data_IF_946777735320
#
_entry.id   IF_946777735320
#
_cell.length_a   1.000
_cell.length_b   1.000
_cell.length_c   1.000
_cell.angle_alpha   90.00
_cell.angle_beta   90.00
_cell.angle_gamma   90.00
#
_symmetry.space_group_name_H-M   'P 1'
#
loop_
_entity.id
_entity.type
_entity.pdbx_description
1 polymer ?
#
# COMPACT_ATOMS: atom_id res chain seq x y z
N UNK A 1 12.95 -17.55 -14.58
CA UNK A 1 12.07 -16.50 -14.79
C UNK A 1 12.50 -15.28 -13.95
N UNK A 2 12.83 -13.96 -14.12
CA UNK A 2 12.64 -13.45 -12.86
C UNK A 2 11.21 -12.46 -13.07
N UNK A 3 11.11 -13.21 -12.15
CA UNK A 3 9.17 -12.38 -11.67
C UNK A 3 9.49 -10.93 -11.08
N UNK A 4 8.08 -10.15 -12.12
CA UNK A 4 8.33 -9.00 -11.44
C UNK A 4 7.73 -8.25 -10.72
N UNK A 5 8.88 -7.55 -9.80
CA UNK A 5 8.13 -6.93 -8.24
C UNK A 5 6.98 -6.63 -8.28
N UNK A 6 6.39 -5.34 -9.62
CA UNK A 6 5.18 -5.33 -9.42
C UNK A 6 4.37 -4.96 -11.03
N UNK A 7 3.44 -4.55 -10.81
CA UNK A 7 2.44 -4.09 -12.43
C UNK A 7 2.20 -3.21 -12.43
N UNK A 8 1.92 -2.20 -13.27
CA UNK A 8 1.25 -1.02 -13.38
C UNK A 8 0.17 -0.57 -14.17
N UNK A 9 -0.97 -0.52 -13.84
CA UNK A 9 -2.05 -0.78 -14.52
C UNK A 9 -2.46 0.77 -14.81
N UNK A 10 -2.35 1.60 -16.34
CA UNK A 10 -2.71 2.85 -16.30
C UNK A 10 -4.33 3.11 -16.46
N UNK A 11 -5.28 4.11 -16.12
CA UNK A 11 -6.58 4.40 -16.31
C UNK A 11 -7.57 2.83 -15.70
N UNK A 12 -7.04 2.07 -14.73
CA UNK A 12 -7.93 1.37 -14.07
C UNK A 12 -9.06 1.53 -13.83
N UNK A 13 -9.29 2.91 -13.35
CA UNK A 13 -10.67 3.38 -13.11
C UNK A 13 -10.42 4.21 -14.09
N UNK A 14 -11.63 4.94 -14.66
CA UNK A 14 -12.17 5.95 -15.74
C UNK A 14 -12.35 7.56 -14.51
N UNK A 15 -11.85 8.89 -15.17
CA UNK A 15 -11.75 10.07 -13.98
C UNK A 15 -13.30 10.29 -13.81
N UNK A 16 -14.43 9.86 -14.04
CA UNK A 16 -15.89 9.47 -13.47
C UNK A 16 -15.88 8.81 -12.37
N UNK A 17 -15.22 7.76 -12.16
CA UNK A 17 -15.42 6.67 -11.09
C UNK A 17 -14.10 6.95 -10.24
N UNK A 18 -13.16 7.77 -10.72
CA UNK A 18 -12.02 8.18 -9.57
C UNK A 18 -12.60 9.66 -8.66
N UNK A 19 -13.61 10.48 -9.62
CA UNK A 19 -14.09 11.67 -8.80
C UNK A 19 -14.85 11.13 -8.04
N UNK A 20 -16.13 10.28 -8.26
CA UNK A 20 -16.96 9.74 -7.53
C UNK A 20 -16.09 9.31 -6.22
N UNK A 21 -15.38 8.30 -6.13
CA UNK A 21 -14.45 7.81 -5.19
C UNK A 21 -13.68 9.10 -4.29
N UNK A 22 -13.55 9.65 -4.74
CA UNK A 22 -12.80 11.14 -4.02
C UNK A 22 -13.94 11.63 -3.19
N UNK A 23 -14.83 11.91 -4.31
CA UNK A 23 -15.57 12.49 -2.61
C UNK A 23 -16.52 11.86 -2.13
N UNK A 24 -16.71 10.49 -2.06
CA UNK A 24 -17.17 9.19 -1.38
C UNK A 24 -16.10 9.55 -0.01
N UNK A 25 -15.02 9.54 -0.41
CA UNK A 25 -14.02 9.61 1.17
C UNK A 25 -14.31 11.16 1.99
N UNK A 26 -14.83 12.28 1.16
CA UNK A 26 -14.63 13.52 1.77
C UNK A 26 -15.67 13.26 2.75
N UNK A 27 -16.60 13.07 1.74
CA UNK A 27 -18.20 12.40 2.78
C UNK A 27 -18.01 11.71 4.15
N UNK A 28 -16.96 10.66 4.14
CA UNK A 28 -16.81 9.96 4.85
C UNK A 28 -15.48 10.53 5.67
N UNK A 29 -15.43 11.61 5.92
CA UNK A 29 -13.86 12.17 6.30
C UNK A 29 -14.10 12.32 7.75
N UNK A 30 -15.26 11.91 8.48
CA UNK A 30 -15.10 11.70 10.21
C UNK A 30 -14.80 10.31 10.11
N UNK A 31 -14.44 9.08 9.30
CA UNK A 31 -13.98 8.01 9.52
C UNK A 31 -12.48 8.11 9.76
N UNK A 32 -11.86 8.79 9.34
CA UNK A 32 -10.11 8.96 9.49
C UNK A 32 -9.61 9.39 10.88
N UNK A 33 -8.60 8.14 10.73
CA UNK A 33 -8.28 8.30 12.08
C UNK A 33 -6.62 8.32 11.69
N UNK A 34 -5.89 8.93 12.82
CA UNK A 34 -4.52 9.54 11.86
C UNK A 34 -3.26 8.38 13.01
N UNK A 35 -2.62 7.59 11.68
CA UNK A 35 -1.53 6.80 12.52
C UNK A 35 -0.56 7.96 12.33
N UNK A 36 -0.25 7.74 13.60
CA UNK A 36 1.70 8.59 14.17
C UNK A 36 2.19 7.08 14.39
N UNK A 37 3.50 7.33 13.78
CA UNK A 37 4.13 5.73 13.92
C UNK A 37 5.03 6.46 15.17
N UNK A 38 5.50 5.33 16.26
CA UNK A 38 6.43 5.03 17.74
C UNK A 38 7.53 5.45 17.37
N UNK A 39 7.89 7.20 18.07
CA UNK A 39 9.26 7.40 17.81
C UNK A 39 9.62 7.99 16.65
N UNK A 40 8.59 8.47 16.07
CA UNK A 40 9.45 8.70 14.59
C UNK A 40 9.60 7.71 13.49
N UNK A 41 9.85 7.10 13.67
CA UNK A 41 10.13 5.92 12.95
C UNK A 41 9.43 5.07 11.73
N UNK A 42 7.86 5.47 12.82
CA UNK A 42 6.68 4.53 11.51
C UNK A 42 5.83 6.02 10.66
N UNK A 43 4.96 5.03 9.78
CA UNK A 43 4.46 5.71 8.72
C UNK A 43 3.47 6.62 9.52
N UNK A 44 3.27 8.16 8.95
CA UNK A 44 2.52 8.58 9.19
C UNK A 44 1.01 8.94 7.91
N UNK A 45 0.19 9.34 8.40
CA UNK A 45 -1.02 9.20 7.30
C UNK A 45 -2.17 9.08 7.92
N UNK A 46 -3.06 9.33 7.62
CA UNK A 46 -4.88 9.03 7.57
C UNK A 46 -5.15 7.82 6.99
N UNK A 47 -6.26 7.39 8.14
CA UNK A 47 -6.98 6.26 7.38
C UNK A 47 -8.22 5.53 7.19
N UNK A 48 -8.95 5.42 6.86
CA UNK A 48 -9.96 4.32 6.91
C UNK A 48 -9.41 2.91 7.44
N UNK A 49 -9.92 2.29 8.11
CA UNK A 49 -9.91 0.70 8.25
C UNK A 49 -11.23 -0.07 7.63
N UNK A 50 -10.53 -1.26 6.96
CA UNK A 50 -11.38 -2.47 6.71
C UNK A 50 -12.60 -2.65 7.45
N UNK A 51 -12.71 -2.64 8.61
CA UNK A 51 -14.02 -3.14 9.17
C UNK A 51 -15.31 -1.88 8.40
N UNK A 52 -14.43 -0.40 9.15
CA UNK A 52 -15.50 1.19 8.56
C UNK A 52 -15.65 0.77 7.18
N UNK A 53 -14.46 0.56 6.16
CA UNK A 53 -14.92 0.70 4.80
C UNK A 53 -16.23 -0.44 4.79
N UNK A 54 -16.05 -2.01 4.88
CA UNK A 54 -17.16 -2.90 4.92
C UNK A 54 -18.37 -2.33 5.61
N UNK A 55 -18.59 -1.44 6.53
CA UNK A 55 -19.65 -1.53 6.90
C UNK A 55 -20.43 0.51 5.92
N UNK A 56 -19.74 0.75 5.80
CA UNK A 56 -19.83 2.14 5.55
C UNK A 56 -19.23 2.63 3.87
N UNK A 57 -18.45 1.97 3.32
CA UNK A 57 -18.17 1.93 1.89
C UNK A 57 -17.53 1.20 1.37
N UNK A 58 -19.20 0.06 0.76
CA UNK A 58 -19.17 -1.01 0.44
C UNK A 58 -18.90 -1.12 -0.87
N UNK A 59 -18.87 0.13 -1.72
CA UNK A 59 -18.36 0.41 -3.70
C UNK A 59 -17.21 0.06 -3.26
N UNK A 60 -16.05 0.43 -2.00
CA UNK A 60 -14.72 0.16 -2.10
C UNK A 60 -14.55 -1.21 -1.83
N UNK A 61 -15.18 -1.66 -0.79
CA UNK A 61 -15.30 -3.04 -0.90
C UNK A 61 -15.29 -4.03 -2.12
N UNK A 62 -16.41 -3.30 -2.98
CA UNK A 62 -16.88 -3.78 -4.15
C UNK A 62 -15.55 -3.96 -5.19
N UNK A 63 -15.31 -3.09 -5.36
CA UNK A 63 -14.29 -2.50 -6.36
C UNK A 63 -12.95 -3.61 -6.03
N UNK A 64 -12.68 -3.78 -4.76
CA UNK A 64 -11.62 -5.03 -4.29
C UNK A 64 -11.86 -6.09 -4.59
N UNK A 65 -13.09 -6.45 -4.67
CA UNK A 65 -13.25 -7.77 -4.60
C UNK A 65 -13.79 -8.25 -6.22
N UNK A 66 -14.46 -7.17 -6.53
CA UNK A 66 -14.64 -7.39 -8.31
C UNK A 66 -13.70 -6.91 -9.30
N UNK A 67 -12.78 -6.14 -8.73
CA UNK A 67 -12.31 -5.58 -10.12
C UNK A 67 -10.38 -5.77 -9.74
N UNK A 68 -10.12 -5.23 -8.63
CA UNK A 68 -8.89 -5.80 -8.50
C UNK A 68 -8.06 -7.13 -7.88
N UNK A 69 -9.16 -8.07 -6.91
CA UNK A 69 -8.61 -9.51 -7.15
C UNK A 69 -8.20 -9.79 -8.07
N UNK A 70 -8.91 -10.12 -9.08
CA UNK A 70 -8.52 -11.62 -10.62
C UNK A 70 -7.38 -10.23 -11.78
N UNK A 71 -7.54 -9.33 -11.07
CA UNK A 71 -5.72 -8.79 -11.73
C UNK A 71 -4.72 -9.34 -10.90
N UNK A 72 -5.10 -9.35 -9.31
CA UNK A 72 -3.94 -9.37 -8.23
C UNK A 72 -3.38 -10.94 -8.60
N UNK A 73 -4.86 -11.89 -8.62
CA UNK A 73 -4.44 -13.52 -9.09
C UNK A 73 -3.61 -13.59 -10.79
N UNK A 74 -4.32 -13.12 -11.48
CA UNK A 74 -3.23 -13.12 -12.73
C UNK A 74 -1.68 -12.40 -12.50
N UNK A 75 -1.90 -11.64 -11.87
CA UNK A 75 -0.13 -11.19 -11.63
C UNK A 75 0.48 -12.30 -10.98
N UNK A 76 0.09 -12.79 -9.94
CA UNK A 76 0.33 -13.52 -8.88
C UNK A 76 0.47 -15.13 -9.53
N UNK A 77 -0.59 -15.39 -11.18
CA UNK A 77 -0.74 -16.68 -11.34
C UNK A 77 -0.69 -17.85 -10.36
N UNK A 78 -1.80 -17.53 -9.20
CA UNK A 78 -2.37 -18.71 -8.41
C UNK A 78 -3.81 -18.10 -7.92
N UNK A 79 -4.87 -18.85 -7.38
CA UNK A 79 -5.85 -17.94 -6.65
C UNK A 79 -4.97 -17.66 -5.35
N UNK A 80 -5.85 -16.62 -4.98
CA UNK A 80 -5.85 -15.50 -3.18
C UNK A 80 -7.01 -16.10 -2.52
N UNK A 81 -6.70 -16.47 -1.35
CA UNK A 81 -7.01 -16.27 -0.20
C UNK A 81 -8.02 -15.60 0.52
N UNK A 82 -8.92 -15.67 1.44
CA UNK A 82 -9.26 -14.05 1.89
C UNK A 82 -8.46 -13.71 2.83
N UNK A 83 -8.49 -12.75 3.37
CA UNK A 83 -7.25 -12.25 4.03
C UNK A 83 -7.79 -12.40 5.74
N UNK A 84 -6.68 -12.58 6.69
CA UNK A 84 -7.14 -13.29 7.96
C UNK A 84 -7.28 -12.27 8.41
N UNK A 85 -7.27 -10.99 8.63
CA UNK A 85 -7.57 -9.91 9.32
C UNK A 85 -8.56 -8.80 8.39
N UNK A 86 -9.83 -8.49 8.89
CA UNK A 86 -10.55 -7.93 7.69
C UNK A 86 -10.38 -6.22 7.91
N UNK A 87 -9.82 -5.90 8.96
CA UNK A 87 -9.22 -4.75 9.35
C UNK A 87 -8.19 -4.10 8.52
N UNK A 88 -7.53 -5.22 8.21
CA UNK A 88 -5.86 -4.97 7.20
C UNK A 88 -6.06 -5.56 6.23
N UNK A 89 -7.70 -6.14 5.57
CA UNK A 89 -7.52 -6.25 3.84
C UNK A 89 -7.79 -5.25 3.29
N UNK A 90 -8.21 -4.48 3.35
CA UNK A 90 -8.35 -3.15 2.30
C UNK A 90 -8.47 -2.00 3.69
N UNK A 91 -7.61 -0.86 3.05
CA UNK A 91 -7.68 0.43 3.61
C UNK A 91 -8.02 1.80 2.94
N UNK A 92 -8.64 3.15 3.23
CA UNK A 92 -8.24 4.08 2.53
C UNK A 92 -7.00 4.83 3.26
N UNK A 93 -6.25 5.08 2.58
CA UNK A 93 -4.55 6.30 2.98
C UNK A 93 -4.84 7.33 2.55
N UNK A 94 -4.54 8.55 3.34
CA UNK A 94 -4.61 9.77 2.95
C UNK A 94 -3.79 9.92 3.51
N UNK A 95 -2.41 10.85 2.17
CA UNK A 95 -1.21 11.39 2.99
C UNK A 95 -1.25 13.08 2.71
N UNK A 96 -1.26 13.92 3.56
CA UNK A 96 -1.62 15.43 3.34
C UNK A 96 -0.48 16.66 3.58
N UNK A 97 0.75 15.93 4.24
CA UNK A 97 1.60 16.82 4.18
C UNK A 97 2.85 16.11 4.11
N UNK A 98 4.26 16.63 3.60
CA UNK A 98 5.14 16.88 2.92
C UNK A 98 6.35 15.66 4.14
N UNK A 99 5.78 15.27 5.10
CA UNK A 99 6.86 13.80 6.40
C UNK A 99 5.84 12.80 6.02
N UNK A 100 4.60 12.97 5.79
CA UNK A 100 3.53 11.34 5.00
C UNK A 100 3.85 10.74 4.54
N UNK A 101 4.13 9.08 4.91
CA UNK A 101 4.81 8.81 3.56
C UNK A 101 5.23 7.06 4.82
N UNK A 102 5.54 6.41 3.84
CA UNK A 102 6.14 5.04 4.25
C UNK A 102 7.57 5.01 3.97
N UNK A 103 8.92 4.52 5.48
CA UNK A 103 9.85 4.37 4.79
C UNK A 103 9.88 2.57 4.06
N UNK A 104 11.13 2.73 3.89
CA UNK A 104 11.45 1.52 2.94
C UNK A 104 11.38 0.49 3.87
N UNK A 105 10.13 -0.91 3.61
CA UNK A 105 9.75 -1.56 4.15
C UNK A 105 9.53 -2.63 3.36
N UNK A 106 8.99 -4.13 3.71
CA UNK A 106 8.38 -5.09 3.17
C UNK A 106 7.19 -5.73 3.61
N UNK A 107 5.96 -5.32 3.01
CA UNK A 107 4.81 -5.81 3.50
C UNK A 107 4.18 -6.77 4.19
N UNK A 108 3.81 -7.22 5.05
CA UNK A 108 3.31 -8.75 5.50
C UNK A 108 2.29 -9.61 5.02
N UNK A 109 2.21 -8.63 3.66
CA UNK A 109 1.32 -9.88 3.02
C UNK A 109 1.93 -9.90 1.12
N UNK A 110 1.75 -11.50 0.81
CA UNK A 110 2.30 -11.80 -0.38
C UNK A 110 2.17 -11.00 -1.78
N UNK A 111 0.57 -10.04 -1.47
CA UNK A 111 0.53 -9.10 -2.43
C UNK A 111 -0.24 -8.22 -1.83
N UNK A 112 -0.08 -7.09 -2.37
CA UNK A 112 -0.55 -5.49 -2.24
C UNK A 112 -1.11 -4.95 -3.39
N UNK A 113 -2.44 -3.82 -3.70
CA UNK A 113 -2.85 -3.68 -4.53
C UNK A 113 -3.24 -2.45 -3.73
N UNK A 114 -2.65 -1.05 -4.88
CA UNK A 114 -2.62 0.37 -4.21
C UNK A 114 -3.78 0.59 -5.71
N UNK A 115 -4.75 1.69 -5.58
CA UNK A 115 -5.59 2.19 -6.61
C UNK A 115 -5.87 3.30 -6.12
N UNK A 116 -4.91 4.46 -7.11
CA UNK A 116 -4.55 5.67 -6.95
C UNK A 116 -6.08 6.56 -6.96
N UNK A 117 -6.56 7.17 -6.01
CA UNK A 117 -7.81 8.22 -6.29
C UNK A 117 -7.29 9.30 -6.52
N UNK A 118 -6.37 9.97 -5.92
CA UNK A 118 -5.72 11.52 -6.40
C UNK A 118 -4.43 11.03 -5.63
N UNK A 119 -3.66 12.21 -6.43
CA UNK A 119 -2.41 12.98 -6.39
C UNK A 119 -1.72 13.46 -6.45
N UNK A 120 -2.38 14.76 -5.80
CA UNK A 120 -2.08 16.07 -6.07
C UNK A 120 -0.24 16.18 -5.40
N UNK A 121 -0.34 15.74 -4.61
CA UNK A 121 1.42 16.02 -3.85
C UNK A 121 2.39 15.05 -5.09
N UNK A 122 2.21 14.88 -6.05
CA UNK A 122 3.44 14.12 -6.73
C UNK A 122 4.17 12.82 -5.98
N UNK A 123 3.16 11.95 -5.15
CA UNK A 123 3.38 10.53 -4.44
C UNK A 123 4.08 9.85 -5.55
N UNK A 124 4.57 9.13 -5.49
CA UNK A 124 5.88 8.18 -5.93
C UNK A 124 5.95 6.49 -4.90
N UNK A 125 5.86 5.90 -5.47
CA UNK A 125 6.27 3.97 -4.83
C UNK A 125 7.44 4.04 -5.42
N UNK A 126 8.35 3.80 -4.65
CA UNK A 126 9.85 3.56 -5.05
C UNK A 126 10.16 1.98 -4.48
N UNK A 127 11.10 1.38 -5.10
CA UNK A 127 11.44 0.22 -5.11
C UNK A 127 12.75 -0.22 -5.13
N UNK A 128 13.39 -0.90 -4.48
CA UNK A 128 14.73 -1.04 -4.25
C UNK A 128 15.02 -2.37 -5.74
N UNK A 129 15.84 -2.22 -6.61
CA UNK A 129 16.50 -3.20 -7.54
C UNK A 129 15.98 -4.62 -6.92
N UNK A 130 15.69 -5.49 -7.54
CA UNK A 130 15.15 -7.00 -7.31
C UNK A 130 16.88 -7.51 -7.04
N UNK A 131 17.73 -7.61 -7.29
CA UNK A 131 18.54 -7.90 -6.36
C UNK A 131 18.78 -7.47 -4.82
N UNK A 132 18.94 -6.05 -4.41
CA UNK A 132 18.92 -5.67 -3.43
C UNK A 132 17.64 -6.22 -2.30
N UNK A 133 16.50 -5.95 -3.12
CA UNK A 133 15.77 -6.70 -2.35
C UNK A 133 15.47 -8.06 -1.72
N UNK A 134 16.36 -9.27 -2.44
CA UNK A 134 16.57 -10.52 -2.19
C UNK A 134 18.02 -10.28 -1.12
N UNK A 135 18.82 -9.95 -1.33
CA UNK A 135 19.78 -9.39 -0.13
C UNK A 135 19.58 -9.10 1.05
N UNK A 136 18.46 -7.86 0.76
CA UNK A 136 18.25 -7.03 2.37
C UNK A 136 17.22 -7.19 2.85
N UNK A 137 16.22 -8.74 2.48
CA UNK A 137 15.10 -9.08 3.11
C UNK A 137 15.13 -9.55 4.60
N UNK A 138 16.36 -9.58 4.90
CA UNK A 138 16.25 -10.13 6.53
C UNK A 138 16.78 -9.37 7.34
N UNK A 139 17.53 -8.37 6.50
CA UNK A 139 18.19 -6.49 7.48
C UNK A 139 17.56 -5.74 7.32
N UNK A 140 16.57 -5.78 6.54
CA UNK A 140 15.67 -4.56 6.05
C UNK A 140 14.99 -3.87 7.87
N UNK A 141 14.73 -4.10 8.44
CA UNK A 141 13.76 -4.30 10.23
C UNK A 141 15.22 -3.75 11.20
N UNK A 142 16.81 -4.33 10.92
CA UNK A 142 17.79 -3.99 11.53
C UNK A 142 18.37 -2.58 10.97
N UNK A 143 17.70 -2.55 9.85
CA UNK A 143 18.57 -0.85 8.36
C UNK A 143 16.80 -0.02 8.97
N UNK A 144 16.20 -0.35 9.74
CA UNK A 144 15.35 0.66 9.72
C UNK A 144 15.43 2.24 10.61
N UNK A 145 16.34 1.86 11.54
CA UNK A 145 17.12 3.50 11.76
C UNK A 145 17.63 3.75 10.79
N UNK A 146 18.29 3.58 10.12
CA UNK A 146 19.13 4.29 8.93
C UNK A 146 18.80 4.66 7.60
N UNK A 147 17.78 5.09 7.22
CA UNK A 147 16.57 4.90 5.93
C UNK A 147 17.56 5.44 4.98
N UNK A 148 18.58 6.39 5.42
CA UNK A 148 19.44 7.30 4.22
C UNK A 148 20.11 5.88 3.57
N UNK A 149 20.36 5.00 4.18
CA UNK A 149 21.43 4.23 3.41
C UNK A 149 20.81 3.24 2.51
N UNK A 150 19.64 2.84 2.61
CA UNK A 150 18.77 2.03 1.53
C UNK A 150 18.09 3.60 0.34
N UNK A 151 18.49 4.31 0.17
CA UNK A 151 17.94 5.49 -0.18
C UNK A 151 19.89 5.68 -1.07
N UNK A 152 20.47 5.05 -1.16
CA UNK A 152 21.77 5.14 -1.80
C UNK A 152 21.83 3.91 -2.82
N UNK A 153 20.85 3.12 -2.76
CA UNK A 153 21.14 1.89 -3.66
C UNK A 153 20.29 2.10 -4.92
N UNK A 154 20.66 1.22 -5.98
CA UNK A 154 19.57 1.33 -7.47
C UNK A 154 18.08 1.25 -6.96
N UNK A 155 17.22 1.82 -7.70
CA UNK A 155 15.77 1.80 -7.39
C UNK A 155 14.91 2.53 -8.67
N UNK A 156 13.88 2.02 -8.60
CA UNK A 156 12.96 2.66 -9.55
C UNK A 156 11.81 3.05 -8.44
N UNK A 157 11.15 4.34 -9.28
CA UNK A 157 10.24 4.75 -8.95
C UNK A 157 8.89 4.96 -9.84
N UNK A 158 7.43 4.65 -9.24
CA UNK A 158 6.79 4.70 -10.09
C UNK A 158 5.83 5.77 -9.33
N UNK A 159 5.14 6.54 -10.63
CA UNK A 159 3.84 7.50 -9.92
C UNK A 159 3.21 6.95 -11.06
N UNK A 160 2.06 6.88 -10.05
CA UNK A 160 0.87 6.38 -10.49
C UNK A 160 -0.04 7.49 -10.44
N UNK A 161 -0.99 7.79 -11.88
CA UNK A 161 -1.91 9.36 -11.68
C UNK A 161 -3.32 8.99 -11.50
N UNK A 162 -4.15 9.40 -10.88
CA UNK A 162 -5.65 9.38 -10.46
C UNK A 162 -6.01 8.69 -11.27
N UNK A 163 -6.75 7.31 -10.54
CA UNK A 163 -7.37 6.14 -11.71
C UNK A 163 -6.09 4.77 -11.85
N UNK A 164 -4.94 4.80 -11.74
CA UNK A 164 -3.97 4.06 -11.76
C UNK A 164 -4.35 2.64 -10.83
N UNK A 165 -3.45 1.89 -11.06
CA UNK A 165 -3.50 0.37 -10.44
C UNK A 165 -1.78 -0.07 -10.06
N UNK A 166 -1.29 -0.03 -8.84
CA UNK A 166 -0.25 -0.38 -8.37
C UNK A 166 -0.41 -2.08 -8.16
N UNK A 167 0.09 -3.08 -8.62
CA UNK A 167 0.01 -4.54 -7.74
C UNK A 167 1.58 -5.05 -7.56
N UNK A 168 1.76 -5.35 -6.51
CA UNK A 168 3.26 -5.29 -5.93
C UNK A 168 3.10 -6.83 -5.29
N UNK A 169 4.24 -7.12 -5.74
CA UNK A 169 4.88 -8.96 -4.43
C UNK A 169 5.07 -8.01 -2.55
N UNK A 170 4.50 -7.83 -1.96
CA UNK A 170 4.48 -7.31 -0.94
C UNK A 170 5.63 -7.78 -0.15
N UNK A 171 5.64 -9.41 -0.16
CA UNK A 171 7.04 -9.74 0.97
C UNK A 171 8.02 -9.56 -0.24
N UNK A 172 8.29 -9.72 -1.30
CA UNK A 172 9.40 -9.97 -2.05
C UNK A 172 9.99 -8.00 -2.25
N UNK A 173 9.09 -7.60 -2.71
CA UNK A 173 9.89 -5.90 -3.22
C UNK A 173 9.86 -5.14 -1.79
N UNK A 174 11.09 -4.92 -1.38
CA UNK A 174 11.60 -3.61 -0.68
C UNK A 174 10.97 -2.75 -1.38
N UNK A 175 10.02 -1.61 -0.52
CA UNK A 175 9.45 -0.23 -1.00
C UNK A 175 9.41 0.74 -0.07
N UNK A 176 8.90 1.46 -0.61
CA UNK A 176 8.44 2.60 -0.16
C UNK A 176 7.23 3.96 -0.86
N UNK A 177 6.71 4.41 -0.11
CA UNK A 177 5.99 5.89 -0.96
C UNK A 177 6.91 7.03 -0.21
N UNK A 178 6.44 7.85 -1.26
CA UNK A 178 6.98 9.26 -0.67
C UNK A 178 6.11 10.01 -1.82
N UNK A 179 6.27 11.84 -0.79
CA UNK A 179 5.18 12.46 -1.11
C UNK A 179 6.73 13.31 -1.73
N UNK A 180 6.33 13.84 -2.81
CA UNK A 180 7.43 15.40 -3.52
C UNK A 180 6.90 16.71 -3.07
N UNK A 181 5.85 16.83 -3.37
CA UNK A 181 5.55 18.04 -3.38
C UNK A 181 4.57 18.55 -1.95
N UNK A 182 5.14 19.33 -1.35
CA UNK A 182 4.68 20.16 -0.06
C UNK A 182 3.04 20.33 0.34
N UNK A 183 2.43 21.01 -0.79
CA UNK A 183 0.84 21.07 -1.14
C UNK A 183 0.40 19.63 -1.94
N UNK A 184 -1.05 19.46 -1.75
CA UNK A 184 -1.79 18.41 -2.33
C UNK A 184 -1.87 17.45 -1.50
N UNK A 185 -3.20 16.51 -1.91
CA UNK A 185 -3.19 14.80 -0.89
C UNK A 185 -3.08 14.05 -1.95
N UNK A 186 -2.87 12.58 -1.44
CA UNK A 186 -2.52 11.57 -2.01
C UNK A 186 -4.02 10.45 -1.44
N UNK A 187 -4.71 10.30 -2.04
CA UNK A 187 -5.36 9.13 -1.50
C UNK A 187 -5.39 7.77 -2.28
N UNK A 188 -5.19 6.70 -1.41
CA UNK A 188 -4.88 5.29 -2.21
C UNK A 188 -5.89 4.59 -1.28
N UNK A 189 -6.34 4.06 -2.08
CA UNK A 189 -7.12 2.62 -2.03
C UNK A 189 -6.01 1.33 -1.80
N UNK A 190 -5.93 0.59 -0.59
CA UNK A 190 -4.96 -0.27 -0.12
C UNK A 190 -5.79 -1.62 0.03
N UNK A 191 -5.21 -2.75 -0.52
CA UNK A 191 -5.95 -3.87 -1.13
C UNK A 191 -5.26 -5.11 -0.70
N UNK A 192 -4.76 -5.96 0.45
CA UNK A 192 -4.02 -6.92 0.76
C UNK A 192 -4.21 -8.07 0.80
N UNK A 193 -3.87 -9.46 -0.52
CA UNK A 193 -4.32 -10.27 -0.36
C UNK A 193 -3.38 -11.15 -0.08
N UNK A 194 -3.59 -12.80 0.79
CA UNK A 194 -3.10 -13.63 1.13
C UNK A 194 -2.97 -14.48 0.25
N UNK A 195 -2.74 -15.41 -0.01
CA UNK A 195 -2.30 -17.02 -0.76
C UNK A 195 -3.22 -17.88 -0.11
N UNK A 196 -4.15 -18.71 -0.94
CA UNK A 196 -5.25 -19.61 -0.56
C UNK A 196 -4.09 -20.67 1.08
N UNK A 197 -4.77 -20.76 1.97
CA UNK A 197 -3.92 -21.53 3.10
C UNK A 197 -2.98 -20.83 3.82
N UNK A 198 -2.97 -19.60 3.49
CA UNK A 198 -1.43 -18.92 4.54
C UNK A 198 -2.05 -18.59 5.46
N UNK A 199 -1.30 -19.01 6.34
CA UNK A 199 -1.41 -19.19 8.04
C UNK A 199 -0.36 -17.65 8.55
N UNK A 200 -1.04 -16.43 9.14
CA UNK A 200 0.08 -15.23 9.20
C UNK A 200 1.05 -16.22 9.95
N UNK A 201 2.37 -15.57 10.22
CA UNK A 201 3.58 -15.71 11.66
C UNK A 201 2.66 -14.67 12.61
N UNK A 202 2.54 -15.67 13.69
CA UNK A 202 2.15 -14.78 15.11
C UNK A 202 3.59 -13.89 15.63
N UNK A 203 4.08 -14.41 15.60
CA UNK A 203 5.95 -13.61 15.66
C UNK A 203 5.78 -12.53 14.68
N UNK A 204 5.70 -12.33 13.68
CA UNK A 204 5.79 -11.38 12.29
C UNK A 204 4.52 -10.41 12.75
N UNK A 205 3.29 -10.74 13.17
CA UNK A 205 2.11 -10.25 13.19
C UNK A 205 2.51 -9.11 14.76
N UNK A 206 2.87 -9.69 15.99
CA UNK A 206 3.31 -8.86 16.64
C UNK A 206 4.29 -8.05 16.19
N UNK A 207 5.63 -8.18 15.68
CA UNK A 207 6.22 -7.07 15.40
C UNK A 207 5.80 -6.39 14.58
N UNK A 208 5.35 -6.45 13.55
CA UNK A 208 4.02 -5.24 12.92
C UNK A 208 3.34 -4.52 13.13
N UNK A 209 2.54 -5.15 14.75
CA UNK A 209 2.03 -4.36 15.29
C UNK A 209 2.81 -3.29 16.60
N UNK A 210 3.77 -3.65 16.98
CA UNK A 210 4.86 -3.10 17.28
C UNK A 210 5.30 -2.10 17.04
N UNK A 211 5.62 -2.08 15.57
CA UNK A 211 6.35 -1.24 14.44
C UNK A 211 5.71 -0.29 13.86
N UNK A 212 4.37 -0.95 13.44
CA UNK A 212 3.56 -0.20 12.14
C UNK A 212 2.17 0.84 12.94
N UNK A 213 1.79 0.23 14.16
CA UNK A 213 0.88 0.65 14.84
C UNK A 213 0.89 1.17 16.75
#
# INVERSE_FOLDING_TARGET
MSQTAYLHVEHFLSPAETSSFGALVDEHAGLLREIAGRGGLGPRYRVIDGDQIRAMLPSVEGLGRERVRPLVERFAGEPLGAFGSPRRAQRVQIYSRPEQGFRWHRDGHPYVALVTIENGNAGQTQFLAPAWSRILRYLIYPLYPVPQLLSLLPRTAVTCGPGDLLIMRGQVAIHRGVTLAAIGRRILFVYAFDRDGHRPNPLRDLIARRLNY
#
